data_IF_266581444562
#
_entry.id   IF_266581444562
#
_cell.length_a   1.000
_cell.length_b   1.000
_cell.length_c   1.000
_cell.angle_alpha   90.00
_cell.angle_beta   90.00
_cell.angle_gamma   90.00
#
_symmetry.space_group_name_H-M   'P 1'
#
loop_
_entity.id
_entity.type
_entity.pdbx_description
1 polymer ?
#
# COMPACT_ATOMS: atom_id res chain seq x y z
N UNK A 1 -29.89 -6.56 26.74
CA UNK A 1 -28.82 -5.65 26.10
C UNK A 1 -28.12 -6.23 25.07
N UNK A 2 -28.18 -6.20 23.89
CA UNK A 2 -27.55 -6.75 22.67
C UNK A 2 -25.87 -6.19 22.95
N UNK A 3 -25.05 -6.96 23.24
CA UNK A 3 -23.39 -6.99 23.43
C UNK A 3 -22.86 -6.56 22.38
N UNK A 4 -21.80 -6.13 21.65
CA UNK A 4 -21.17 -5.94 20.80
C UNK A 4 -19.97 -6.84 20.35
N UNK A 5 -19.98 -7.64 19.51
CA UNK A 5 -18.43 -7.56 18.65
C UNK A 5 -18.08 -6.83 17.66
N UNK A 6 -16.47 -5.87 18.24
CA UNK A 6 -16.45 -4.99 17.47
C UNK A 6 -15.12 -6.05 16.74
N UNK A 7 -15.15 -5.93 14.79
CA UNK A 7 -13.83 -6.23 14.27
C UNK A 7 -13.04 -5.38 13.87
N UNK A 8 -11.94 -4.88 14.08
CA UNK A 8 -11.19 -3.82 13.57
C UNK A 8 -10.16 -4.38 12.05
N UNK A 9 -10.06 -4.55 10.93
CA UNK A 9 -9.60 -4.22 10.31
C UNK A 9 -8.35 -3.52 9.61
N UNK A 10 -7.09 -3.38 10.02
CA UNK A 10 -5.96 -2.58 10.07
C UNK A 10 -5.12 -3.01 8.63
N UNK A 11 -4.21 -1.44 8.50
CA UNK A 11 -3.46 -1.87 7.23
C UNK A 11 -2.10 -2.63 7.62
N UNK A 12 -2.23 -4.28 7.15
CA UNK A 12 -0.78 -4.43 8.28
C UNK A 12 0.71 -3.34 7.63
N UNK A 13 0.46 -2.70 6.59
CA UNK A 13 1.96 -1.84 6.52
C UNK A 13 1.95 -0.57 8.16
N UNK A 14 0.88 -0.01 8.70
CA UNK A 14 0.77 0.50 9.43
C UNK A 14 -0.57 -0.17 10.60
N UNK A 15 0.07 -1.02 11.25
CA UNK A 15 -1.43 -1.86 12.23
C UNK A 15 -1.44 -0.43 13.33
N UNK A 16 -0.78 0.54 13.81
CA UNK A 16 -1.05 1.52 14.77
C UNK A 16 -1.83 2.42 14.14
N UNK A 17 -1.88 2.83 12.82
CA UNK A 17 -3.24 3.36 11.94
C UNK A 17 -4.93 3.00 11.86
N UNK A 18 -5.61 3.09 13.21
CA UNK A 18 -6.66 3.13 13.36
C UNK A 18 -7.58 3.88 12.80
N UNK A 19 -8.85 3.65 12.50
CA UNK A 19 -10.03 4.77 12.38
C UNK A 19 -10.39 4.95 13.77
N UNK A 20 -10.19 6.45 13.63
CA UNK A 20 -11.11 7.29 14.81
C UNK A 20 -12.14 6.91 15.61
N UNK A 21 -13.28 6.73 14.96
CA UNK A 21 -14.26 6.04 15.46
C UNK A 21 -14.30 4.58 16.28
N UNK A 22 -12.87 3.82 16.47
CA UNK A 22 -12.80 2.69 16.84
C UNK A 22 -12.53 3.32 18.43
N UNK A 23 -12.27 4.19 19.09
CA UNK A 23 -11.52 4.50 19.90
C UNK A 23 -12.31 4.51 20.82
N UNK A 24 -13.79 4.76 21.42
CA UNK A 24 -14.55 4.15 22.51
C UNK A 24 -14.82 3.11 22.87
N UNK A 25 -14.16 2.01 21.69
CA UNK A 25 -14.46 0.67 22.15
C UNK A 25 -12.89 -0.15 21.88
N UNK A 26 -11.68 0.69 22.29
CA UNK A 26 -10.63 -0.17 22.22
C UNK A 26 -10.37 0.37 23.79
N UNK A 27 -11.31 1.00 24.61
CA UNK A 27 -10.57 0.90 26.45
C UNK A 27 -12.22 -0.33 27.20
N UNK A 28 -11.29 -0.99 28.35
CA UNK A 28 -11.77 -1.30 29.35
C UNK A 28 -12.83 -2.85 28.78
N UNK A 29 -11.94 -3.43 27.78
CA UNK A 29 -12.35 -4.75 26.96
C UNK A 29 -11.85 -5.59 27.91
N UNK A 30 -10.39 -5.57 28.52
CA UNK A 30 -9.72 -6.42 29.17
C UNK A 30 -9.34 -7.41 28.13
N UNK A 31 -8.81 -8.19 28.23
CA UNK A 31 -7.26 -9.14 27.58
C UNK A 31 -8.30 -9.82 27.27
N UNK A 32 -8.99 -10.58 28.36
CA UNK A 32 -10.06 -11.93 28.10
C UNK A 32 -10.90 -11.79 27.10
N UNK A 33 -11.45 -10.30 26.47
CA UNK A 33 -12.28 -10.23 25.49
C UNK A 33 -11.57 -9.76 24.33
N UNK A 34 -10.41 -9.17 24.21
CA UNK A 34 -9.05 -8.70 23.58
C UNK A 34 -8.68 -9.76 22.55
N UNK A 35 -8.89 -9.80 21.04
CA UNK A 35 -8.02 -10.88 20.44
C UNK A 35 -7.51 -10.23 19.28
N UNK A 36 -5.77 -10.11 19.41
CA UNK A 36 -5.47 -9.22 18.67
C UNK A 36 -4.54 -10.93 17.52
N UNK A 37 -4.73 -10.96 16.17
CA UNK A 37 -4.28 -12.06 15.51
C UNK A 37 -2.92 -11.65 15.35
N UNK A 38 -2.43 -12.97 15.14
CA UNK A 38 -0.82 -13.50 14.57
C UNK A 38 -0.08 -12.64 13.35
N UNK A 39 -0.91 -12.07 12.74
CA UNK A 39 -0.55 -11.20 11.68
C UNK A 39 0.02 -9.98 11.86
N UNK A 40 -0.67 -9.25 13.22
CA UNK A 40 -0.08 -7.97 14.10
C UNK A 40 1.50 -8.24 14.67
N UNK A 41 2.24 -7.19 14.24
CA UNK A 41 3.50 -7.20 14.97
C UNK A 41 3.22 -7.39 16.32
N UNK A 42 4.15 -7.60 17.26
CA UNK A 42 4.43 -7.88 18.28
C UNK A 42 4.08 -6.65 19.03
N UNK A 43 4.76 -5.93 18.75
CA UNK A 43 4.99 -4.39 19.50
C UNK A 43 3.43 -3.88 19.49
N UNK A 44 3.10 -3.65 17.89
CA UNK A 44 1.35 -3.00 17.88
C UNK A 44 0.48 -4.19 18.58
N UNK A 45 0.99 -5.31 19.06
CA UNK A 45 -0.29 -6.20 20.11
C UNK A 45 -0.17 -5.87 21.33
N UNK A 46 0.80 -4.97 21.37
CA UNK A 46 1.61 -4.80 23.42
C UNK A 46 1.02 -3.66 23.10
N UNK A 47 0.59 -2.38 22.33
CA UNK A 47 0.09 -1.52 22.08
C UNK A 47 -1.71 -1.66 22.52
N UNK A 48 -2.12 -2.63 21.86
CA UNK A 48 -3.88 -2.62 21.77
C UNK A 48 -3.73 -3.67 22.91
N UNK A 49 -3.17 -4.15 23.85
CA UNK A 49 -3.55 -4.85 25.12
C UNK A 49 -3.21 -3.58 25.70
N UNK A 50 -2.32 -2.93 25.87
CA UNK A 50 -2.37 -1.34 26.72
C UNK A 50 -3.71 -0.93 26.90
N UNK A 51 -4.36 -0.38 25.89
CA UNK A 51 -5.29 0.40 25.66
C UNK A 51 -6.49 -0.46 26.13
N UNK A 52 -6.66 -1.13 25.66
CA UNK A 52 -7.57 -2.30 26.25
C UNK A 52 -7.64 -3.11 27.83
N UNK A 53 -6.92 -2.23 28.48
CA UNK A 53 -6.79 -2.06 30.04
C UNK A 53 -6.99 -0.73 30.76
N UNK A 54 -6.89 0.14 29.67
CA UNK A 54 -7.55 1.73 30.11
C UNK A 54 -9.02 1.43 30.42
N UNK A 55 -9.58 2.20 31.54
CA UNK A 55 -10.99 2.41 31.92
C UNK A 55 -11.56 2.63 30.78
N UNK A 56 -12.84 2.23 30.38
CA UNK A 56 -13.61 2.48 29.46
C UNK A 56 -14.78 3.52 29.52
N UNK A 57 -14.99 4.67 28.62
CA UNK A 57 -15.96 5.22 28.22
C UNK A 57 -17.15 4.53 28.72
N UNK A 58 -18.45 5.02 29.28
CA UNK A 58 -19.55 5.39 29.14
C UNK A 58 -20.05 4.55 28.10
N UNK A 59 -20.31 3.43 27.06
CA UNK A 59 -20.93 3.09 26.27
C UNK A 59 -22.43 2.68 26.27
N UNK A 60 -23.17 2.90 25.65
CA UNK A 60 -24.54 2.53 25.40
C UNK A 60 -24.61 0.69 25.11
N UNK A 61 -24.08 0.32 24.78
CA UNK A 61 -23.48 -1.49 24.69
C UNK A 61 -22.41 -1.66 25.04
N UNK A 62 -22.35 -2.67 25.90
CA UNK A 62 -21.10 -3.47 26.04
C UNK A 62 -20.10 -3.84 24.88
N UNK A 63 -19.23 -3.87 25.25
CA UNK A 63 -17.79 -5.33 23.81
C UNK A 63 -18.11 -6.51 24.20
N UNK A 64 -18.39 -7.25 23.99
CA UNK A 64 -18.44 -8.40 23.95
C UNK A 64 -17.00 -9.48 23.47
N UNK A 65 -16.73 -9.08 21.89
CA UNK A 65 -15.45 -9.23 21.78
C UNK A 65 -14.70 -8.08 21.51
N UNK A 66 -13.16 -8.37 21.11
CA UNK A 66 -12.86 -7.05 20.49
C UNK A 66 -12.04 -7.91 19.41
N UNK A 67 -11.80 -7.68 18.33
CA UNK A 67 -11.15 -8.25 17.07
C UNK A 67 -10.25 -7.62 16.69
N UNK A 68 -8.34 -7.33 16.42
CA UNK A 68 -7.32 -6.67 15.82
C UNK A 68 -6.99 -7.88 14.54
N UNK A 69 -7.37 -7.38 13.40
CA UNK A 69 -6.61 -8.34 12.37
C UNK A 69 -6.02 -7.50 11.32
N UNK A 70 -5.19 -7.40 10.34
CA UNK A 70 -4.51 -7.45 9.15
C UNK A 70 -5.37 -8.19 7.73
N UNK A 71 -5.49 -9.54 8.50
CA UNK A 71 -6.10 -10.77 7.14
C UNK A 71 -7.82 -10.32 6.65
N UNK A 72 -7.47 -10.19 5.25
CA UNK A 72 -8.45 -9.88 4.90
C UNK A 72 -9.63 -11.13 4.48
N UNK A 73 -8.73 -12.49 4.73
CA UNK A 73 -9.26 -13.43 4.51
C UNK A 73 -10.19 -14.63 5.92
N UNK A 74 -9.96 -13.22 6.72
CA UNK A 74 -10.29 -13.73 8.14
C UNK A 74 -12.02 -14.33 8.09
N UNK A 75 -12.48 -15.28 8.67
CA UNK A 75 -13.64 -15.92 8.55
C UNK A 75 -14.58 -15.24 9.24
N UNK A 76 -14.21 -14.63 10.57
CA UNK A 76 -14.82 -13.44 11.24
C UNK A 76 -15.54 -12.03 10.60
N UNK A 77 -14.53 -12.12 9.52
CA UNK A 77 -15.61 -10.89 8.61
C UNK A 77 -16.99 -10.83 7.77
N UNK A 78 -17.37 -12.66 7.25
CA UNK A 78 -17.90 -13.14 6.82
C UNK A 78 -18.97 -13.75 7.64
N UNK A 79 -18.43 -13.64 9.06
CA UNK A 79 -19.79 -14.04 10.23
C UNK A 79 -20.96 -13.61 9.96
N UNK A 80 -22.16 -14.46 9.91
CA UNK A 80 -23.41 -13.62 10.26
C UNK A 80 -23.89 -12.63 11.39
N UNK A 81 -23.83 -11.68 10.88
CA UNK A 81 -23.97 -10.49 12.21
C UNK A 81 -24.81 -10.74 13.48
N UNK A 82 -25.75 -11.89 13.18
CA UNK A 82 -26.32 -12.18 14.45
C UNK A 82 -26.28 -13.65 14.52
N UNK A 83 -25.63 -14.13 15.85
CA UNK A 83 -25.38 -14.95 16.46
C UNK A 83 -26.51 -15.35 17.07
N UNK A 84 -26.72 -16.92 17.36
CA UNK A 84 -27.70 -17.31 18.35
C UNK A 84 -28.28 -17.05 19.75
N UNK A 85 -26.94 -16.10 20.34
CA UNK A 85 -26.90 -15.19 21.79
C UNK A 85 -26.81 -13.45 20.91
N UNK A 86 -27.85 -12.79 21.61
CA UNK A 86 -27.91 -11.07 21.29
C UNK A 86 -27.02 -10.42 21.01
N UNK A 87 -26.03 -10.68 19.97
CA UNK A 87 -24.37 -9.89 19.46
C UNK A 87 -24.83 -9.37 18.02
N UNK A 88 -24.55 -7.90 18.20
CA UNK A 88 -24.26 -7.55 16.63
C UNK A 88 -23.34 -7.39 16.19
N UNK A 89 -22.15 -7.53 15.35
CA UNK A 89 -21.05 -7.58 14.40
C UNK A 89 -20.94 -5.78 14.28
N UNK A 90 -19.69 -5.33 14.21
CA UNK A 90 -19.39 -4.01 13.79
C UNK A 90 -18.16 -3.89 13.10
N UNK A 91 -17.29 -4.03 11.91
CA UNK A 91 -16.67 -3.60 11.23
C UNK A 91 -16.04 -2.63 11.01
N UNK A 92 -14.45 -1.93 11.42
CA UNK A 92 -14.07 -0.95 11.05
C UNK A 92 -12.63 -1.38 10.03
N UNK A 93 -12.88 -1.03 9.17
CA UNK A 93 -11.81 -0.82 8.29
C UNK A 93 -11.16 0.36 8.65
N UNK A 94 -9.78 0.57 8.47
CA UNK A 94 -8.36 1.23 8.38
C UNK A 94 -8.68 1.90 6.96
N UNK A 95 -8.98 3.16 6.78
CA UNK A 95 -8.96 3.75 5.39
C UNK A 95 -7.63 3.63 4.38
N UNK A 96 -6.68 3.17 5.35
CA UNK A 96 -5.05 3.18 4.40
C UNK A 96 -5.34 1.80 3.50
N UNK A 97 -5.80 0.64 3.98
CA UNK A 97 -6.37 -0.52 2.90
C UNK A 97 -6.53 -0.05 1.53
N UNK A 98 -7.13 1.40 1.64
CA UNK A 98 -8.28 1.70 0.39
C UNK A 98 -7.16 2.13 -0.47
N UNK A 99 -5.73 2.41 -0.39
CA UNK A 99 -4.75 2.87 -1.10
C UNK A 99 -4.44 1.96 -2.50
N UNK A 100 -4.98 2.59 -3.97
CA UNK A 100 -4.89 1.72 -4.71
C UNK A 100 -3.41 1.34 -5.10
N UNK A 101 -2.53 2.00 -5.06
CA UNK A 101 -0.76 1.43 -5.36
C UNK A 101 -1.13 0.20 -4.64
N UNK A 102 -1.16 0.18 -3.12
CA UNK A 102 -0.94 -1.34 -2.35
C UNK A 102 -1.69 -1.95 -2.98
N UNK A 103 -3.36 -1.59 -3.45
CA UNK A 103 -3.78 -2.83 -3.99
C UNK A 103 -3.49 -3.34 -5.21
N UNK A 104 -2.75 -2.44 -6.05
CA UNK A 104 -2.18 -2.99 -6.90
C UNK A 104 -0.34 -3.85 -7.03
N UNK A 105 0.31 -3.54 -6.38
CA UNK A 105 1.32 -4.38 -5.46
C UNK A 105 0.93 -5.62 -4.94
N UNK A 106 -0.21 -6.00 -3.91
CA UNK A 106 -0.75 -7.14 -3.71
C UNK A 106 -1.29 -7.77 -4.59
N UNK A 107 -2.66 -7.44 -5.56
CA UNK A 107 -2.58 -8.14 -6.94
C UNK A 107 -1.47 -8.40 -7.55
N UNK A 108 -0.76 -7.97 -7.70
CA UNK A 108 1.06 -8.97 -8.74
C UNK A 108 1.36 -10.00 -7.95
N UNK A 109 1.66 -9.61 -6.24
CA UNK A 109 2.25 -10.39 -5.84
C UNK A 109 1.26 -12.03 -5.43
N UNK A 110 0.28 -11.48 -5.43
CA UNK A 110 -1.02 -12.57 -5.45
C UNK A 110 -1.38 -13.36 -7.08
N UNK A 111 -0.70 -12.82 -8.07
CA UNK A 111 -0.92 -13.06 -9.48
C UNK A 111 0.84 -14.05 -9.80
N UNK A 112 2.05 -13.75 -9.38
CA UNK A 112 2.94 -14.46 -9.00
C UNK A 112 2.83 -15.69 -7.71
N UNK A 113 1.75 -15.24 -7.40
CA UNK A 113 1.59 -16.96 -6.23
C UNK A 113 0.49 -17.84 -6.83
N UNK A 114 -0.54 -17.32 -7.13
CA UNK A 114 -1.29 -18.65 -7.73
C UNK A 114 -1.33 -18.65 -9.47
N UNK A 115 -1.05 -18.05 -10.15
CA UNK A 115 -0.50 -17.70 -11.62
C UNK A 115 0.09 -18.63 -12.24
N UNK A 116 0.04 -19.44 -12.66
CA UNK A 116 0.95 -20.81 -13.62
C UNK A 116 1.91 -19.46 -15.02
N UNK A 117 1.34 -18.80 -15.45
CA UNK A 117 1.44 -17.92 -16.97
C UNK A 117 2.85 -16.87 -15.70
N UNK A 118 2.14 -16.04 -14.57
CA UNK A 118 2.69 -15.06 -14.19
C UNK A 118 4.35 -15.66 -13.52
N UNK A 119 4.02 -16.91 -12.66
CA UNK A 119 5.47 -17.32 -12.20
C UNK A 119 6.46 -18.11 -13.15
N UNK A 120 6.01 -18.29 -14.29
CA UNK A 120 7.31 -18.50 -15.48
C UNK A 120 7.97 -17.39 -16.14
N UNK A 121 7.32 -16.09 -15.80
CA UNK A 121 7.86 -14.91 -15.81
C UNK A 121 9.32 -14.49 -15.98
N UNK A 122 10.22 -13.89 -16.13
CA UNK A 122 11.43 -12.89 -16.19
C UNK A 122 11.70 -11.94 -16.64
N UNK A 123 12.83 -11.05 -16.01
CA UNK A 123 12.37 -9.67 -16.94
C UNK A 123 13.21 -9.54 -18.22
N UNK A 124 13.41 -10.98 -19.02
CA UNK A 124 13.97 -11.29 -20.20
C UNK A 124 12.35 -11.54 -20.73
N UNK A 125 11.74 -12.15 -20.41
CA UNK A 125 10.72 -13.05 -20.97
C UNK A 125 9.67 -12.10 -21.07
N UNK A 126 9.69 -10.67 -20.19
CA UNK A 126 8.37 -9.71 -20.69
C UNK A 126 8.82 -8.72 -21.57
N UNK A 127 10.37 -8.51 -21.96
CA UNK A 127 10.21 -7.83 -22.95
C UNK A 127 9.95 -7.33 -24.22
N UNK A 128 8.96 -8.73 -24.34
CA UNK A 128 8.05 -8.12 -26.03
C UNK A 128 6.82 -7.28 -25.18
N UNK A 129 6.53 -8.02 -24.23
CA UNK A 129 5.25 -7.25 -23.85
C UNK A 129 5.18 -5.63 -23.31
N UNK A 130 6.47 -5.63 -22.79
CA UNK A 130 6.82 -4.19 -22.72
C UNK A 130 7.00 -3.44 -23.68
N UNK A 131 7.76 -3.53 -24.86
CA UNK A 131 7.70 -3.22 -26.06
C UNK A 131 6.33 -2.80 -26.54
N UNK A 132 5.25 -3.85 -26.76
CA UNK A 132 4.04 -3.65 -27.06
C UNK A 132 3.27 -2.46 -26.28
N UNK A 133 2.95 -2.90 -25.22
CA UNK A 133 2.16 -1.91 -24.44
C UNK A 133 3.12 -0.49 -24.87
N UNK A 134 4.50 -0.29 -24.81
CA UNK A 134 4.98 0.87 -24.91
C UNK A 134 4.96 1.22 -26.23
N UNK A 135 4.76 0.77 -27.34
CA UNK A 135 4.10 1.27 -28.65
C UNK A 135 2.68 1.32 -28.65
N UNK A 136 1.36 0.71 -28.13
CA UNK A 136 0.24 0.99 -28.00
C UNK A 136 0.09 2.37 -27.00
N UNK A 137 0.99 2.58 -25.73
CA UNK A 137 1.02 3.63 -25.36
C UNK A 137 1.42 5.23 -26.21
N UNK A 138 2.36 5.04 -27.17
CA UNK A 138 3.24 5.76 -28.07
C UNK A 138 1.72 6.05 -29.31
N UNK A 139 1.07 5.10 -29.40
CA UNK A 139 -0.01 5.01 -30.54
C UNK A 139 -1.22 5.87 -30.14
N UNK A 140 -1.57 5.38 -28.85
CA UNK A 140 -2.40 6.50 -28.42
C UNK A 140 -1.85 7.92 -27.97
N UNK A 141 -1.46 8.10 -28.00
CA UNK A 141 -0.80 9.71 -27.70
C UNK A 141 -0.82 9.91 -29.21
N UNK A 142 -0.32 9.42 -30.40
CA UNK A 142 0.15 10.38 -31.54
C UNK A 142 -0.94 9.86 -32.27
N UNK A 143 -1.94 9.26 -32.30
CA UNK A 143 -4.00 9.60 -32.70
C UNK A 143 -4.13 10.30 -31.68
N UNK A 144 -4.07 10.33 -30.99
CA UNK A 144 -4.93 11.34 -30.02
C UNK A 144 -6.39 10.45 -29.77
N UNK A 145 -5.86 9.61 -29.14
CA UNK A 145 -7.28 8.63 -28.19
C UNK A 145 -7.91 9.66 -26.92
N UNK A 146 -8.87 9.11 -26.89
CA UNK A 146 -9.32 9.38 -25.75
C UNK A 146 -8.87 8.72 -24.79
N UNK A 147 -9.40 10.27 -23.77
CA UNK A 147 -8.81 10.00 -22.27
C UNK A 147 -8.58 8.33 -21.35
N UNK A 148 -10.01 7.48 -21.76
CA UNK A 148 -9.91 6.24 -21.36
C UNK A 148 -9.12 5.17 -21.96
N UNK A 149 -8.69 5.62 -23.02
CA UNK A 149 -7.68 4.92 -24.23
C UNK A 149 -6.49 4.94 -23.53
N UNK A 150 -6.36 6.27 -23.43
CA UNK A 150 -4.74 7.08 -22.85
C UNK A 150 -4.81 6.11 -21.28
N UNK A 151 -5.61 6.60 -20.32
CA UNK A 151 -5.74 5.40 -18.98
C UNK A 151 -5.16 4.59 -19.00
N UNK A 152 -5.62 3.69 -20.11
CA UNK A 152 -5.87 1.96 -20.00
C UNK A 152 -4.15 1.71 -20.29
N UNK A 153 -3.72 2.00 -21.42
CA UNK A 153 -2.04 1.86 -21.87
C UNK A 153 -1.39 2.38 -20.49
N UNK A 154 -1.66 3.42 -19.95
CA UNK A 154 -0.58 3.99 -18.85
C UNK A 154 -0.81 2.67 -18.07
N UNK A 155 -2.16 2.40 -17.78
CA UNK A 155 -1.80 1.31 -17.03
C UNK A 155 -1.09 -0.39 -17.06
N UNK A 156 -1.06 -0.41 -18.42
CA UNK A 156 -0.54 -1.54 -19.11
C UNK A 156 1.39 -1.27 -19.03
N UNK A 157 1.51 -0.31 -19.02
CA UNK A 157 3.02 -0.10 -18.63
C UNK A 157 3.01 0.37 -17.14
N UNK A 158 1.81 0.25 -16.36
CA UNK A 158 2.58 0.27 -15.02
C UNK A 158 2.04 -0.92 -14.67
N UNK A 159 1.76 -2.02 -15.62
CA UNK A 159 1.57 -3.53 -15.03
C UNK A 159 2.95 -4.39 -15.28
N UNK A 160 3.83 -3.67 -16.44
CA UNK A 160 5.03 -4.07 -16.78
C UNK A 160 5.91 -3.90 -15.94
N UNK A 161 5.99 -2.59 -14.88
CA UNK A 161 6.70 -2.16 -13.61
C UNK A 161 6.47 -2.75 -12.50
N UNK A 162 4.98 -3.08 -12.23
CA UNK A 162 4.73 -3.72 -11.48
C UNK A 162 5.44 -5.33 -11.30
N UNK A 163 5.46 -6.23 -12.67
CA UNK A 163 5.91 -7.22 -13.06
C UNK A 163 7.74 -7.07 -12.31
N UNK A 164 8.14 -6.39 -12.59
CA UNK A 164 9.71 -6.34 -12.81
C UNK A 164 10.16 -5.68 -11.30
N UNK A 165 9.42 -5.48 -10.46
CA UNK A 165 9.34 -5.37 -8.88
C UNK A 165 9.46 -6.24 -8.26
N UNK A 166 7.95 -7.05 -8.42
CA UNK A 166 8.12 -8.33 -7.33
C UNK A 166 8.54 -9.52 -7.95
N UNK A 167 9.60 -9.73 -9.32
CA UNK A 167 10.34 -10.17 -9.82
C UNK A 167 11.38 -10.19 -8.69
N UNK A 168 12.01 -8.77 -8.93
CA UNK A 168 13.21 -8.47 -8.32
C UNK A 168 13.18 -8.47 -6.78
N UNK A 169 11.65 -8.35 -6.06
CA UNK A 169 11.20 -8.49 -4.70
C UNK A 169 11.61 -10.14 -4.38
N UNK A 170 11.05 -10.88 -5.19
CA UNK A 170 10.64 -12.34 -4.63
C UNK A 170 12.50 -12.98 -4.47
N UNK A 171 13.65 -12.05 -5.03
CA UNK A 171 14.67 -12.48 -5.01
C UNK A 171 15.63 -11.57 -3.77
N UNK A 172 15.03 -10.61 -3.25
CA UNK A 172 15.35 -10.04 -2.46
C UNK A 172 16.28 -8.70 -2.96
N UNK A 173 16.11 -8.53 -4.24
CA UNK A 173 16.85 -7.31 -4.68
C UNK A 173 16.71 -5.99 -4.44
N UNK A 174 14.90 -6.05 -4.71
CA UNK A 174 14.56 -4.53 -5.01
C UNK A 174 13.22 -4.74 -4.99
N UNK A 175 12.09 -3.78 -4.39
CA UNK A 175 10.34 -3.81 -4.89
C UNK A 175 10.06 -2.93 -5.25
N UNK A 176 8.43 -2.57 -5.49
CA UNK A 176 8.24 -1.40 -6.30
C UNK A 176 8.18 0.26 -5.25
N UNK A 177 8.54 0.16 -4.12
CA UNK A 177 9.04 0.85 -3.14
C UNK A 177 10.66 1.75 -3.23
N UNK A 178 11.41 0.86 -3.69
CA UNK A 178 12.58 1.14 -4.14
C UNK A 178 12.69 1.82 -5.49
N UNK A 179 11.78 1.26 -6.57
CA UNK A 179 12.20 2.15 -7.67
C UNK A 179 10.98 3.35 -7.30
N UNK A 180 10.36 3.23 -6.92
CA UNK A 180 9.22 4.99 -6.68
C UNK A 180 10.77 5.69 -5.77
N UNK A 181 11.47 4.77 -4.73
CA UNK A 181 12.61 5.72 -4.26
C UNK A 181 13.45 5.99 -4.76
N UNK A 182 13.76 5.51 -5.87
CA UNK A 182 15.00 6.25 -6.99
C UNK A 182 14.57 6.93 -7.65
N UNK A 183 13.25 6.77 -8.26
CA UNK A 183 12.62 8.37 -8.99
C UNK A 183 12.10 9.01 -7.47
N UNK A 184 11.82 8.84 -6.44
CA UNK A 184 11.44 10.62 -5.68
C UNK A 184 13.38 11.20 -5.19
N UNK A 185 13.94 10.30 -5.20
CA UNK A 185 15.39 11.09 -5.18
C UNK A 185 16.48 11.41 -6.47
N UNK A 186 16.29 10.52 -7.40
CA UNK A 186 16.75 11.03 -8.92
C UNK A 186 15.82 12.78 -8.99
N UNK A 187 14.77 12.95 -8.50
CA UNK A 187 13.87 14.01 -8.75
C UNK A 187 14.27 15.29 -7.84
N UNK A 188 14.70 14.70 -6.61
CA UNK A 188 15.38 15.60 -5.32
C UNK A 188 16.92 16.11 -5.99
N UNK A 189 17.55 15.20 -6.77
CA UNK A 189 18.90 15.81 -7.17
C UNK A 189 18.97 16.67 -8.43
N UNK A 190 17.94 16.17 -9.45
CA UNK A 190 18.07 17.08 -10.87
C UNK A 190 17.05 18.29 -10.99
N UNK A 191 15.86 17.96 -10.02
CA UNK A 191 14.93 18.75 -10.03
C UNK A 191 14.70 19.38 -8.46
N UNK A 192 15.66 19.39 -7.85
CA UNK A 192 15.59 20.52 -6.16
C UNK A 192 14.27 21.79 -6.05
N UNK A 193 13.86 22.26 -6.72
CA UNK A 193 13.36 23.48 -6.76
C UNK A 193 11.79 22.56 -6.35
N UNK A 194 11.57 21.51 -6.52
CA UNK A 194 10.09 20.70 -6.06
C UNK A 194 10.22 20.47 -4.75
N UNK A 195 10.99 20.70 -3.98
CA UNK A 195 11.35 19.86 -2.66
C UNK A 195 11.47 21.03 -1.70
N UNK A 196 12.60 22.59 -2.29
CA UNK A 196 12.69 23.19 -1.27
C UNK A 196 12.18 24.64 -0.86
N UNK A 197 10.60 24.73 -1.29
CA UNK A 197 9.67 25.80 -1.00
C UNK A 197 9.64 26.77 -2.08
N UNK A 198 10.36 26.44 -3.26
CA UNK A 198 9.87 27.46 -4.53
C UNK A 198 8.76 27.42 -4.93
N UNK A 199 7.93 28.58 -4.92
CA UNK A 199 6.46 28.80 -4.86
C UNK A 199 6.68 29.60 -6.67
N UNK A 200 7.60 30.16 -7.25
CA UNK A 200 7.45 30.56 -8.69
C UNK A 200 7.72 29.53 -9.86
N UNK A 201 7.40 30.36 -10.98
CA UNK A 201 7.46 29.66 -12.02
C UNK A 201 9.06 29.33 -12.37
N UNK A 202 9.81 28.25 -12.49
CA UNK A 202 10.91 28.09 -12.59
C UNK A 202 11.75 28.01 -14.41
N UNK A 203 12.32 29.30 -14.63
CA UNK A 203 12.43 29.02 -16.14
C UNK A 203 13.25 27.73 -16.66
N UNK A 204 12.52 27.36 -17.57
CA UNK A 204 13.43 26.16 -18.59
C UNK A 204 14.54 26.07 -18.64
N UNK A 205 15.61 27.06 -19.08
CA UNK A 205 17.13 27.66 -18.87
C UNK A 205 17.67 26.82 -17.76
N UNK A 206 17.00 27.37 -16.54
CA UNK A 206 16.88 27.17 -15.03
C UNK A 206 17.10 25.33 -14.98
N UNK A 207 15.74 24.74 -15.09
CA UNK A 207 15.33 23.47 -15.07
C UNK A 207 16.40 22.61 -15.85
N UNK A 208 16.79 22.93 -17.08
CA UNK A 208 17.97 22.31 -17.68
C UNK A 208 19.26 22.39 -17.24
N UNK A 209 19.49 23.69 -16.92
CA UNK A 209 20.87 23.34 -16.01
C UNK A 209 20.92 22.57 -14.61
N UNK A 210 20.02 22.79 -13.99
CA UNK A 210 19.79 21.97 -12.79
C UNK A 210 20.04 20.34 -12.93
N UNK A 211 19.34 19.56 -14.41
CA UNK A 211 19.54 18.49 -14.28
C UNK A 211 20.29 18.02 -14.97
N UNK A 212 21.30 18.52 -15.99
CA UNK A 212 22.51 18.26 -16.32
C UNK A 212 23.36 18.35 -14.99
N UNK A 213 23.12 19.46 -14.19
CA UNK A 213 24.47 19.48 -12.91
C UNK A 213 24.03 18.18 -12.24
N UNK A 214 22.42 17.82 -11.83
CA UNK A 214 22.35 16.22 -11.35
C UNK A 214 23.06 15.07 -11.53
N UNK A 215 22.64 15.17 -13.24
CA UNK A 215 23.41 13.87 -13.98
C UNK A 215 24.74 13.86 -13.93
N UNK A 216 25.32 14.65 -13.84
CA UNK A 216 26.95 14.66 -13.12
C UNK A 216 27.54 14.14 -11.68
N UNK A 217 26.12 14.51 -10.86
CA UNK A 217 26.86 13.85 -9.51
C UNK A 217 26.56 12.53 -9.25
N UNK A 218 25.43 12.31 -10.16
CA UNK A 218 25.12 10.52 -10.48
C UNK A 218 26.05 10.00 -10.68
N UNK A 219 26.43 9.99 -12.18
CA UNK A 219 27.91 9.37 -12.81
C UNK A 219 28.97 9.27 -12.08
N UNK A 220 29.31 10.39 -11.29
CA UNK A 220 30.53 9.84 -10.51
C UNK A 220 29.97 8.89 -9.34
N UNK A 221 29.39 8.54 -9.13
CA UNK A 221 29.15 7.53 -7.94
C UNK A 221 29.26 6.43 -8.33
N UNK A 222 28.33 6.26 -9.57
CA UNK A 222 28.31 4.98 -10.01
C UNK A 222 30.23 4.07 -10.77
N UNK A 223 30.57 5.26 -10.85
CA UNK A 223 32.13 5.57 -11.32
C UNK A 223 32.99 4.64 -9.87
N UNK A 224 32.89 5.21 -9.45
CA UNK A 224 33.30 4.79 -7.56
C UNK A 224 32.85 3.87 -6.61
N UNK A 225 31.99 2.90 -7.54
CA UNK A 225 31.50 1.75 -6.79
C UNK A 225 32.01 0.13 -7.73
N UNK A 226 32.92 0.12 -8.72
CA UNK A 226 33.73 -0.66 -9.32
C UNK A 226 35.42 -0.68 -8.53
#
# INVERSE_FOLDING_TARGET
MTALTIIVLVDPRWPDQIPLGIIPYLYGVGSSRLEVTPDIPAAARDHYHQLAALPAPSLSQPVARLVITSDDADPRLTEPAKTAEETTTRIFRAPSRDDPTWQAQNIMRRALTVGEWEREQTHETLLPYLREETTELAEAITTRADDAELMAELGDVLLQVLFHAEIAARRGAFDFGDVVGSFIGKMRRRSPYLFDGTTSVVPQSEQKRLWELGKHVEGRRVSKGQ
#
